data_IF_486814199955
#
_entry.id   IF_486814199955
#
_cell.length_a   1.000
_cell.length_b   1.000
_cell.length_c   1.000
_cell.angle_alpha   90.00
_cell.angle_beta   90.00
_cell.angle_gamma   90.00
#
_symmetry.space_group_name_H-M   'P 1'
#
loop_
_entity.id
_entity.type
_entity.pdbx_description
1 polymer ?
#
# COMPACT_ATOMS: atom_id res chain seq x y z
N UNK A 1 2.57 -16.27 12.63
CA UNK A 1 1.30 -15.46 12.09
C UNK A 1 0.74 -16.31 12.13
N UNK A 2 -1.29 -16.05 12.29
CA UNK A 2 -2.50 -17.15 12.11
C UNK A 2 -3.21 -16.29 11.19
N UNK A 3 -3.54 -17.01 10.15
CA UNK A 3 -4.41 -16.35 9.58
C UNK A 3 -5.63 -17.75 8.84
N UNK A 4 -6.88 -16.65 9.13
CA UNK A 4 -7.58 -17.83 9.49
C UNK A 4 -8.09 -18.45 8.07
N UNK A 5 -8.36 -18.36 7.07
CA UNK A 5 -8.22 -19.01 5.61
C UNK A 5 -6.78 -19.54 5.09
N UNK A 6 -6.29 -18.54 3.72
CA UNK A 6 -5.37 -19.13 3.14
C UNK A 6 -4.43 -17.80 2.87
N UNK A 7 -2.61 -17.62 2.77
CA UNK A 7 -2.49 -15.85 2.53
C UNK A 7 -2.90 -16.22 1.23
N UNK A 8 -3.36 -14.46 1.39
CA UNK A 8 -3.78 -13.70 0.74
C UNK A 8 -5.25 -13.75 0.18
N UNK A 9 -6.17 -14.51 1.09
CA UNK A 9 -7.57 -14.93 0.92
C UNK A 9 -8.34 -13.48 0.94
N UNK A 10 -7.84 -12.29 1.84
CA UNK A 10 -8.22 -10.83 2.16
C UNK A 10 -7.75 -10.06 1.03
N UNK A 11 -7.99 -9.01 1.36
CA UNK A 11 -7.56 -7.86 0.55
C UNK A 11 -6.64 -8.12 0.25
N UNK A 12 -5.25 -8.10 1.17
CA UNK A 12 -3.71 -8.42 0.19
C UNK A 12 -3.79 -9.17 -1.06
N UNK A 13 -4.35 -10.05 -1.20
CA UNK A 13 -4.17 -11.01 -2.42
C UNK A 13 -4.95 -10.62 -3.70
N UNK A 14 -6.21 -9.59 -3.22
CA UNK A 14 -7.64 -9.59 -3.91
C UNK A 14 -7.60 -7.78 -4.13
N UNK A 15 -6.53 -6.74 -3.83
CA UNK A 15 -6.51 -5.82 -4.38
C UNK A 15 -6.14 -5.54 -6.14
N UNK A 16 -5.91 -4.34 -6.48
CA UNK A 16 -5.81 -4.32 -7.86
C UNK A 16 -4.14 -3.85 -7.97
N UNK A 17 -3.50 -4.14 -7.53
CA UNK A 17 -2.15 -4.28 -7.17
C UNK A 17 -1.61 -2.95 -7.40
N UNK A 18 -1.94 -1.86 -7.35
CA UNK A 18 -1.30 -0.46 -7.31
C UNK A 18 -0.30 -0.23 -5.92
N UNK A 19 0.71 -0.06 -6.40
CA UNK A 19 1.46 0.71 -5.52
C UNK A 19 1.92 1.86 -5.61
N UNK A 20 0.83 3.01 -4.73
CA UNK A 20 1.40 4.20 -4.85
C UNK A 20 2.11 4.54 -4.18
N UNK A 21 2.66 6.03 -3.95
CA UNK A 21 2.93 7.01 -3.29
C UNK A 21 2.70 7.72 -2.76
N UNK A 22 2.33 8.00 -1.30
CA UNK A 22 1.13 8.89 -0.44
C UNK A 22 -0.04 8.46 -0.01
N UNK A 23 -0.50 9.19 -0.06
CA UNK A 23 -2.33 9.43 -0.07
C UNK A 23 -2.65 10.07 -0.84
N UNK A 24 -3.97 10.31 -1.17
CA UNK A 24 -5.41 10.14 -2.44
C UNK A 24 -5.03 11.70 -1.51
N UNK A 25 -4.72 12.30 -0.95
CA UNK A 25 -4.79 14.09 -0.19
C UNK A 25 -3.42 14.56 -0.56
N UNK A 26 -3.83 15.80 -0.63
CA UNK A 26 -2.33 16.84 -1.11
C UNK A 26 -1.63 16.78 0.53
N UNK A 27 -0.27 16.81 0.10
CA UNK A 27 0.50 17.01 1.22
C UNK A 27 -0.33 18.16 2.46
N UNK A 28 -0.27 19.16 2.21
CA UNK A 28 -0.32 20.42 2.74
C UNK A 28 -1.87 19.94 3.67
N UNK A 29 -2.99 19.26 3.42
CA UNK A 29 -4.25 18.66 4.09
C UNK A 29 -3.62 17.76 4.79
N UNK A 30 -2.76 16.88 4.66
CA UNK A 30 -2.05 15.72 5.28
C UNK A 30 -1.50 16.42 6.50
N UNK A 31 -0.42 17.66 6.96
CA UNK A 31 -0.54 18.62 7.42
C UNK A 31 -1.22 18.84 8.45
N UNK A 32 -2.05 19.90 7.97
CA UNK A 32 -3.47 20.55 8.33
C UNK A 32 -4.08 19.75 9.62
N UNK A 33 -4.37 18.27 8.79
CA UNK A 33 -4.96 17.10 9.85
C UNK A 33 -3.59 16.88 11.01
N UNK A 34 -3.23 16.49 10.71
CA UNK A 34 -2.23 15.87 11.76
C UNK A 34 -0.95 16.71 12.85
N UNK A 35 -1.14 17.91 12.53
CA UNK A 35 0.57 19.07 12.93
C UNK A 35 1.71 18.58 11.78
N UNK A 36 2.26 19.97 11.54
CA UNK A 36 3.26 19.62 10.64
C UNK A 36 4.61 18.10 10.93
N UNK A 37 4.91 18.15 11.92
CA UNK A 37 5.82 16.96 12.74
C UNK A 37 5.82 15.41 11.94
N UNK A 38 3.98 15.52 12.51
CA UNK A 38 3.19 13.77 12.13
C UNK A 38 3.23 13.93 10.84
N UNK A 39 2.68 14.53 9.94
CA UNK A 39 2.04 15.16 8.72
C UNK A 39 3.52 15.11 8.17
N UNK A 40 4.54 15.73 8.06
CA UNK A 40 5.71 15.02 7.37
C UNK A 40 6.47 14.38 7.39
N UNK A 41 6.39 13.95 9.05
CA UNK A 41 6.61 12.05 9.13
C UNK A 41 5.90 11.05 8.08
N UNK A 42 4.35 11.23 8.21
CA UNK A 42 4.08 10.22 7.01
C UNK A 42 3.80 10.49 5.86
N UNK A 43 4.02 11.55 5.16
CA UNK A 43 4.40 12.08 4.11
C UNK A 43 5.60 11.43 3.87
N UNK A 44 6.60 11.63 4.19
CA UNK A 44 7.67 10.51 4.02
C UNK A 44 7.82 9.58 3.80
N UNK A 45 7.58 9.04 5.07
CA UNK A 45 7.07 7.33 4.69
C UNK A 45 6.41 6.61 3.34
N UNK A 46 5.23 7.57 3.69
CA UNK A 46 4.71 7.33 2.32
C UNK A 46 5.13 7.27 0.96
N UNK A 47 6.04 8.30 0.93
CA UNK A 47 6.70 8.80 -0.50
C UNK A 47 7.34 7.75 -0.43
N UNK A 48 8.01 7.31 0.16
CA UNK A 48 9.46 6.35 -0.23
C UNK A 48 8.98 4.69 0.06
N UNK A 49 7.68 4.51 0.43
CA UNK A 49 6.35 3.26 0.33
C UNK A 49 7.15 2.61 -0.74
N UNK A 50 6.65 2.81 -1.62
CA UNK A 50 6.82 1.64 -2.98
C UNK A 50 8.33 1.64 -3.65
N UNK A 51 9.45 2.61 -3.23
CA UNK A 51 11.08 2.02 -3.11
C UNK A 51 11.01 0.84 -2.38
N UNK A 52 10.70 0.81 -1.00
CA UNK A 52 10.50 -0.36 -0.28
C UNK A 52 9.85 -1.25 -0.92
N UNK A 53 8.37 -1.80 -0.99
CA UNK A 53 8.04 -2.90 -1.28
C UNK A 53 8.94 -3.10 -3.01
N UNK A 54 9.69 -2.54 -3.72
CA UNK A 54 10.30 -2.71 -4.63
C UNK A 54 11.30 -3.79 -4.08
N UNK A 55 12.31 -2.74 -3.42
CA UNK A 55 12.98 -2.97 -2.53
C UNK A 55 13.11 -5.08 -2.05
N UNK A 56 11.80 -5.06 -1.40
CA UNK A 56 11.79 -6.28 -0.48
C UNK A 56 11.34 -7.33 -1.99
N UNK A 57 10.72 -7.16 -3.08
CA UNK A 57 10.53 -8.11 -4.24
C UNK A 57 11.87 -8.58 -4.72
N UNK A 58 13.00 -7.28 -4.82
CA UNK A 58 14.21 -7.64 -5.43
C UNK A 58 14.89 -8.63 -4.23
N UNK A 59 15.28 -8.23 -3.96
CA UNK A 59 16.24 -9.07 -2.05
C UNK A 59 15.55 -10.23 -1.94
N UNK A 60 13.96 -10.71 -1.82
CA UNK A 60 13.62 -11.88 -1.97
C UNK A 60 12.95 -12.80 -3.40
N UNK A 61 13.67 -12.28 -4.16
CA UNK A 61 12.91 -12.52 -5.49
C UNK A 61 11.23 -12.87 -5.73
N UNK A 62 11.07 -12.32 -5.03
CA UNK A 62 9.33 -12.41 -5.26
C UNK A 62 8.84 -12.04 -6.81
N UNK A 63 8.26 -13.55 -7.30
CA UNK A 63 7.77 -13.23 -8.84
C UNK A 63 6.04 -13.02 -8.42
N UNK A 64 6.05 -11.97 -8.93
CA UNK A 64 4.79 -10.99 -8.09
C UNK A 64 4.44 -9.75 -9.95
N UNK A 65 5.24 -9.92 -11.27
CA UNK A 65 5.18 -9.19 -12.37
C UNK A 65 5.24 -7.92 -11.77
N UNK A 66 5.85 -7.21 -11.05
CA UNK A 66 6.25 -6.10 -10.68
C UNK A 66 6.41 -5.00 -11.91
N UNK A 67 6.36 -3.71 -11.66
CA UNK A 67 6.45 -2.69 -12.70
C UNK A 67 6.88 -1.34 -12.56
N UNK A 68 7.17 -0.63 -12.54
CA UNK A 68 7.76 0.59 -12.19
C UNK A 68 7.52 1.91 -13.06
N UNK A 69 6.42 1.81 -13.74
CA UNK A 69 6.53 2.65 -14.93
C UNK A 69 5.26 3.81 -14.41
N UNK A 70 5.05 3.98 -13.19
CA UNK A 70 4.41 5.13 -12.48
C UNK A 70 3.05 4.31 -12.69
N UNK A 71 1.91 5.45 -12.09
CA UNK A 71 0.51 5.53 -12.03
C UNK A 71 -0.56 6.75 -12.84
N UNK A 72 -1.32 6.65 -13.12
CA UNK A 72 -1.88 8.03 -13.80
C UNK A 72 -3.03 7.93 -12.69
N UNK A 73 -3.14 9.38 -11.81
CA UNK A 73 -5.01 9.54 -11.32
C UNK A 73 -5.58 10.42 -12.25
N UNK A 74 -6.51 9.67 -13.06
CA UNK A 74 -7.07 10.58 -14.30
C UNK A 74 -8.13 11.26 -13.64
N UNK A 75 -8.35 12.37 -14.45
CA UNK A 75 -9.12 13.65 -13.69
C UNK A 75 -10.89 13.21 -14.55
N UNK A 76 -11.60 13.16 -14.27
CA UNK A 76 -13.10 12.46 -14.44
C UNK A 76 -13.96 14.07 -14.78
N UNK A 77 -13.52 15.35 -14.38
CA UNK A 77 -14.04 16.42 -14.36
C UNK A 77 -13.04 17.41 -14.63
N UNK A 78 -13.15 18.82 -15.07
CA UNK A 78 -12.68 19.94 -15.30
C UNK A 78 -12.32 20.12 -13.53
N UNK A 79 -13.03 20.35 -12.48
CA UNK A 79 -12.54 20.26 -11.54
C UNK A 79 -11.41 19.29 -11.01
N UNK A 80 -11.89 18.57 -10.97
CA UNK A 80 -11.00 16.87 -10.95
C UNK A 80 -9.05 17.46 -11.00
N UNK A 81 -9.36 18.05 -12.54
CA UNK A 81 -7.81 18.17 -12.99
C UNK A 81 -7.46 19.64 -12.28
N UNK A 82 -8.39 20.67 -11.94
CA UNK A 82 -7.77 21.71 -11.07
C UNK A 82 -7.35 21.20 -9.50
N UNK A 83 -7.57 20.18 -8.99
CA UNK A 83 -7.22 19.58 -7.90
C UNK A 83 -5.79 18.66 -8.16
N UNK A 84 -5.75 18.23 -9.52
CA UNK A 84 -4.52 17.25 -9.56
C UNK A 84 -3.38 18.62 -9.55
N UNK A 85 -3.42 18.99 -10.35
CA UNK A 85 -2.59 20.30 -10.75
C UNK A 85 -2.27 21.04 -9.35
N UNK A 86 -2.75 21.23 -8.54
CA UNK A 86 -2.48 21.62 -7.13
C UNK A 86 -1.34 20.47 -6.83
N UNK A 87 -2.19 19.43 -6.83
CA UNK A 87 -1.23 18.15 -5.72
C UNK A 87 -0.04 18.03 -6.45
N UNK A 88 0.15 18.24 -7.71
CA UNK A 88 1.42 17.99 -8.65
C UNK A 88 1.82 19.22 -7.95
N UNK A 89 1.62 20.14 -8.13
CA UNK A 89 2.68 21.68 -7.62
C UNK A 89 3.45 21.08 -6.17
N UNK A 90 2.05 20.72 -5.44
CA UNK A 90 2.95 20.34 -4.07
C UNK A 90 3.64 19.08 -3.69
N UNK A 91 3.38 18.16 -4.77
CA UNK A 91 4.46 17.45 -4.52
C UNK A 91 5.72 17.41 -5.48
N UNK A 92 5.51 17.91 -6.16
CA UNK A 92 7.06 18.57 -7.14
C UNK A 92 8.09 19.94 -5.59
N UNK A 93 6.93 20.69 -5.26
CA UNK A 93 7.76 21.19 -3.76
C UNK A 93 8.33 20.25 -2.79
N UNK A 94 7.94 18.97 -2.62
CA UNK A 94 8.50 18.20 -1.82
C UNK A 94 9.65 17.35 -2.69
N UNK A 95 9.75 17.46 -3.79
CA UNK A 95 11.19 16.73 -4.85
C UNK A 95 10.18 15.08 -5.52
N UNK A 96 9.11 15.30 -5.32
CA UNK A 96 8.18 14.08 -6.21
C UNK A 96 8.81 13.84 -7.26
N UNK A 97 8.81 13.19 -7.91
CA UNK A 97 8.44 12.58 -9.36
C UNK A 97 7.36 12.65 -10.12
N UNK A 98 7.19 13.74 -10.02
CA UNK A 98 5.16 13.85 -10.69
C UNK A 98 5.28 14.57 -11.58
N UNK A 99 4.02 14.52 -12.39
CA UNK A 99 4.16 15.17 -14.16
C UNK A 99 2.28 15.74 -14.37
N UNK A 100 2.31 16.38 -14.31
CA UNK A 100 0.79 16.84 -14.81
C UNK A 100 0.31 16.41 -16.11
N UNK A 101 -0.02 16.03 -16.65
CA UNK A 101 -0.96 14.90 -17.95
C UNK A 101 -1.88 16.23 -18.28
N UNK A 102 -1.70 16.91 -19.62
CA UNK A 102 -2.99 17.78 -19.98
C UNK A 102 -4.39 16.64 -20.97
N UNK A 103 -4.82 16.96 -21.43
CA UNK A 103 -5.98 15.65 -22.03
C UNK A 103 -5.48 15.19 -23.41
N UNK A 104 -4.35 15.33 -23.78
CA UNK A 104 -4.22 14.71 -24.81
C UNK A 104 -2.70 13.88 -24.45
N UNK A 105 -2.08 14.34 -23.88
CA UNK A 105 -0.90 13.46 -23.22
C UNK A 105 -1.50 11.97 -22.18
N UNK A 106 -2.39 12.69 -21.44
CA UNK A 106 -3.44 11.63 -20.87
C UNK A 106 -4.14 10.45 -21.71
N UNK A 107 -4.59 11.39 -22.61
CA UNK A 107 -5.47 10.30 -23.33
C UNK A 107 -4.27 9.18 -24.27
N UNK A 108 -3.78 9.48 -24.92
CA UNK A 108 -2.37 9.24 -25.43
C UNK A 108 -1.74 7.95 -24.43
N UNK A 109 -1.74 7.97 -23.23
CA UNK A 109 -1.09 6.82 -22.46
C UNK A 109 -1.76 6.35 -21.78
N UNK A 110 -3.48 6.70 -21.15
CA UNK A 110 -4.56 5.35 -20.73
C UNK A 110 -5.52 4.71 -22.42
N UNK A 111 -5.11 5.59 -23.25
CA UNK A 111 -6.22 4.95 -24.43
C UNK A 111 -7.54 5.56 -24.57
N UNK A 112 -7.61 6.68 -24.04
CA UNK A 112 -9.22 7.12 -23.94
C UNK A 112 -9.16 8.45 -23.53
N UNK A 113 -10.22 9.05 -24.49
CA UNK A 113 -10.32 10.49 -24.70
C UNK A 113 -11.28 10.98 -23.05
N UNK A 114 -11.86 9.90 -22.41
CA UNK A 114 -12.76 10.75 -21.48
C UNK A 114 -12.58 11.35 -20.00
N UNK A 115 -11.00 11.23 -20.37
CA UNK A 115 -10.22 12.34 -19.25
C UNK A 115 -10.11 13.46 -19.47
N UNK A 116 -9.99 14.33 -18.21
CA UNK A 116 -9.67 15.91 -18.63
C UNK A 116 -8.42 15.92 -18.62
N UNK A 117 -7.41 15.00 -17.76
CA UNK A 117 -6.25 14.96 -17.85
C UNK A 117 -5.78 14.07 -16.49
N UNK A 118 -4.32 13.95 -16.15
CA UNK A 118 -3.99 13.29 -15.41
C UNK A 118 -3.18 13.72 -14.81
N UNK A 119 -2.49 13.04 -13.57
CA UNK A 119 -1.08 13.05 -12.70
C UNK A 119 -0.46 11.84 -12.89
N UNK A 120 0.59 11.82 -13.33
CA UNK A 120 1.30 10.53 -13.46
C UNK A 120 2.70 10.92 -12.43
N UNK A 121 2.53 10.00 -11.36
CA UNK A 121 3.53 9.33 -10.06
C UNK A 121 4.27 8.27 -10.77
N UNK A 122 5.80 9.21 -10.63
CA UNK A 122 6.73 7.81 -11.73
C UNK A 122 7.27 7.04 -10.40
N UNK A 123 7.09 7.57 -9.25
CA UNK A 123 7.84 6.60 -7.72
C UNK A 123 6.72 5.45 -7.68
N UNK A 124 5.32 5.17 -8.11
CA UNK A 124 4.51 4.65 -8.42
C UNK A 124 4.70 3.07 -9.22
N UNK A 125 3.88 1.93 -9.35
CA UNK A 125 3.92 1.13 -10.04
C UNK A 125 2.99 0.08 -9.69
N UNK A 126 2.75 -1.26 -10.31
CA UNK A 126 2.27 -2.33 -10.08
C UNK A 126 2.98 -3.73 -9.66
N UNK A 127 1.68 -4.52 -9.29
CA UNK A 127 2.73 -5.75 -9.02
C UNK A 127 1.03 -6.59 -8.93
N UNK A 128 1.39 -7.74 -9.43
CA UNK A 128 0.35 -8.92 -9.06
C UNK A 128 0.25 -9.17 -7.49
N UNK A 129 -1.13 -9.02 -6.82
CA UNK A 129 -1.07 -8.95 -5.15
C UNK A 129 -1.04 -10.30 -4.63
N UNK A 130 -1.63 -11.57 -5.67
CA UNK A 130 -1.23 -12.43 -4.50
C UNK A 130 -0.01 -13.35 -5.05
N UNK A 131 0.45 -13.14 -6.05
CA UNK A 131 2.31 -13.33 -6.25
C UNK A 131 3.13 -12.73 -4.85
N UNK A 132 3.04 -11.33 -4.58
CA UNK A 132 3.99 -10.06 -4.12
C UNK A 132 3.52 -11.52 -2.52
N UNK A 133 1.95 -11.47 -1.92
CA UNK A 133 1.53 -11.49 -0.28
C UNK A 133 2.28 -13.34 -0.02
N UNK A 134 1.93 -14.26 -1.50
CA UNK A 134 2.67 -15.54 -1.23
C UNK A 134 4.48 -15.63 -1.21
N UNK A 135 4.57 -14.71 -1.96
CA UNK A 135 6.26 -14.50 -2.33
C UNK A 135 6.92 -13.60 -0.91
N UNK A 136 5.76 -12.84 -0.05
CA UNK A 136 6.29 -12.07 0.92
C UNK A 136 5.78 -13.32 2.12
N UNK A 137 5.06 -14.15 2.06
CA UNK A 137 4.81 -14.96 3.69
C UNK A 137 6.07 -15.87 3.37
N UNK A 138 6.32 -16.97 1.81
CA UNK A 138 7.90 -17.67 2.06
C UNK A 138 9.12 -16.82 2.30
N UNK A 139 8.93 -15.49 2.21
CA UNK A 139 10.08 -15.02 2.76
C UNK A 139 10.59 -14.58 3.96
N UNK A 140 9.30 -14.57 4.93
CA UNK A 140 9.39 -14.56 6.15
C UNK A 140 9.13 -15.97 6.67
N UNK A 141 8.87 -16.96 6.27
CA UNK A 141 9.20 -18.62 6.35
C UNK A 141 10.40 -18.79 6.37
N UNK A 142 11.50 -18.56 5.97
CA UNK A 142 12.56 -18.74 5.40
C UNK A 142 13.47 -17.78 6.42
N UNK A 143 13.15 -16.67 6.83
CA UNK A 143 13.66 -15.81 7.87
C UNK A 143 13.13 -16.38 9.23
N UNK A 144 12.60 -17.81 9.78
CA UNK A 144 12.12 -18.17 10.68
C UNK A 144 10.57 -18.13 11.00
N UNK A 145 10.07 -16.94 10.26
CA UNK A 145 8.56 -16.64 10.84
C UNK A 145 7.38 -18.25 10.21
N UNK A 146 6.94 -18.85 11.44
CA UNK A 146 5.80 -19.73 11.79
C UNK A 146 4.21 -19.02 11.31
N UNK A 147 4.02 -19.60 10.02
CA UNK A 147 2.65 -19.11 9.51
C UNK A 147 1.51 -20.26 9.59
N UNK A 148 0.56 -20.31 10.36
CA UNK A 148 -0.60 -21.00 10.42
C UNK A 148 -1.44 -20.82 9.93
N UNK A 149 -2.17 -21.69 8.74
CA UNK A 149 -2.89 -21.11 7.93
C UNK A 149 -4.68 -21.90 8.09
N UNK A 150 -5.62 -21.41 7.99
CA UNK A 150 -6.93 -22.07 8.32
C UNK A 150 -7.01 -22.22 10.04
N UNK A 151 -6.49 -21.24 10.79
CA UNK A 151 -6.86 -20.98 12.18
C UNK A 151 -7.12 -19.70 13.02
N UNK A 152 -8.49 -19.62 12.80
CA UNK A 152 -9.07 -18.32 13.20
C UNK A 152 -8.97 -18.19 14.66
N UNK A 153 -8.22 -16.66 14.64
CA UNK A 153 -8.12 -16.23 16.53
C UNK A 153 -9.53 -15.62 16.45
N UNK A 154 -10.12 -16.33 17.79
CA UNK A 154 -11.83 -15.92 18.15
C UNK A 154 -11.44 -14.76 19.23
N UNK A 155 -10.45 -14.93 20.07
CA UNK A 155 -10.45 -13.89 21.47
C UNK A 155 -9.12 -13.79 21.60
N UNK A 156 -8.95 -12.43 22.26
CA UNK A 156 -7.77 -11.86 22.27
C UNK A 156 -8.08 -10.83 24.13
N UNK A 157 -6.74 -12.31 24.95
CA UNK A 157 -6.73 -11.24 26.16
C UNK A 157 -5.53 -11.31 26.83
N UNK A 158 -5.52 -10.60 27.95
CA UNK A 158 -4.08 -10.48 28.64
C UNK A 158 -4.25 -11.33 29.80
N UNK A 159 -3.21 -11.70 29.97
CA UNK A 159 -3.06 -12.40 31.06
C UNK A 159 -1.47 -12.13 31.74
N UNK A 160 -1.05 -11.30 32.35
CA UNK A 160 -0.36 -10.80 33.26
C UNK A 160 0.34 -10.21 32.19
N UNK A 161 1.69 -10.11 31.85
CA UNK A 161 2.49 -9.90 30.86
C UNK A 161 2.32 -10.03 29.39
N UNK A 162 1.23 -11.47 29.08
CA UNK A 162 1.52 -11.79 28.01
C UNK A 162 -0.05 -11.52 27.30
N UNK A 163 -0.18 -12.14 26.04
CA UNK A 163 -1.68 -11.99 25.20
C UNK A 163 -1.51 -13.38 25.26
N UNK A 164 -2.70 -13.79 25.47
CA UNK A 164 -3.24 -14.88 25.09
C UNK A 164 -4.15 -14.90 23.72
N UNK A 165 -3.78 -15.44 22.59
CA UNK A 165 -4.97 -15.52 21.28
C UNK A 165 -5.20 -16.87 21.69
N UNK A 166 -6.98 -17.02 21.64
CA UNK A 166 -7.52 -18.25 21.18
C UNK A 166 -8.15 -18.43 20.12
N UNK A 167 -7.95 -19.34 19.67
CA UNK A 167 -8.27 -19.81 18.44
C UNK A 167 -9.12 -21.12 18.57
N UNK A 168 -9.47 -21.51 16.95
CA UNK A 168 -10.54 -22.29 17.06
C UNK A 168 -9.17 -23.63 17.24
N UNK A 169 -8.34 -23.94 16.93
CA UNK A 169 -7.31 -24.86 16.71
C UNK A 169 -6.75 -25.27 18.47
N UNK A 170 -6.52 -24.27 19.77
CA UNK A 170 -5.97 -23.62 20.77
C UNK A 170 -5.33 -22.43 20.78
N UNK A 171 -4.39 -22.49 21.87
CA UNK A 171 -4.21 -21.33 22.80
C UNK A 171 -2.23 -20.71 22.01
N UNK A 172 -2.48 -19.94 21.72
CA UNK A 172 -1.03 -18.92 21.42
C UNK A 172 -0.95 -18.16 22.68
N UNK A 173 0.28 -17.77 23.51
CA UNK A 173 0.54 -16.86 23.88
C UNK A 173 2.04 -16.64 23.63
N UNK A 174 1.51 -14.86 23.33
CA UNK A 174 2.93 -13.75 23.09
C UNK A 174 2.92 -12.59 23.68
N UNK A 175 4.22 -11.92 23.94
CA UNK A 175 4.88 -10.68 24.56
C UNK A 175 3.95 -9.41 23.82
N UNK A 176 3.85 -9.33 22.17
CA UNK A 176 3.17 -8.67 21.55
C UNK A 176 2.05 -9.65 20.42
N UNK A 177 1.00 -8.60 20.07
CA UNK A 177 0.24 -9.22 19.25
C UNK A 177 -0.03 -8.20 18.22
N UNK A 178 -0.03 -8.39 17.30
CA UNK A 178 -0.25 -7.41 15.94
C UNK A 178 -1.76 -7.64 15.11
N UNK A 179 -2.33 -6.89 15.38
CA UNK A 179 -3.32 -7.16 14.42
C UNK A 179 -3.62 -6.33 12.96
N UNK A 180 -2.83 -7.59 12.13
CA UNK A 180 -3.22 -6.81 10.52
C UNK A 180 -4.47 -7.72 9.91
N UNK A 181 -5.16 -7.42 10.64
CA UNK A 181 -6.64 -7.73 9.98
C UNK A 181 -7.47 -6.72 8.60
N UNK A 182 -7.29 -6.00 8.50
CA UNK A 182 -7.70 -4.66 8.12
C UNK A 182 -8.95 -4.35 9.14
N UNK A 183 -10.18 -4.35 8.53
CA UNK A 183 -11.42 -4.19 8.69
C UNK A 183 -12.55 -5.77 8.71
N UNK A 184 -11.87 -6.36 8.91
CA UNK A 184 -12.15 -7.76 8.81
C UNK A 184 -12.20 -8.59 10.36
#
# INVERSE_FOLDING_TARGET
VLEAHHIGYGGSGRNVGLVNAGLWLPPQDVRAKLGDARGSSLIKVLGEAPDYVMSLIERHQIRCEATRTGTIHAAHAPRGYEDLARRAEEWQRLGASVELLSREEAAAKIGSEAFYGGLLDHRAGTINPMGYVRGLARAAEAAGAEISVGVRARRLRREGERWIVETDRGRVSARWVVLGTNAY
#
